data_IF_046027304675
#
_entry.id   IF_046027304675
#
_cell.length_a   1.000
_cell.length_b   1.000
_cell.length_c   1.000
_cell.angle_alpha   90.00
_cell.angle_beta   90.00
_cell.angle_gamma   90.00
#
_symmetry.space_group_name_H-M   'P 1'
#
loop_
_entity.id
_entity.type
_entity.pdbx_description
1 polymer ?
#
# COMPACT_ATOMS: atom_id res chain seq x y z
N UNK A 1 19.55 7.96 -8.16
CA UNK A 1 19.36 6.98 -7.87
C UNK A 1 18.45 6.31 -6.51
N UNK A 2 18.32 7.41 -5.83
CA UNK A 2 17.03 6.82 -4.44
C UNK A 2 15.62 6.64 -4.51
N UNK A 3 15.24 7.55 -5.57
CA UNK A 3 13.97 7.31 -6.56
C UNK A 3 13.89 6.09 -7.05
N UNK A 4 14.88 5.06 -8.11
CA UNK A 4 14.86 4.30 -8.73
C UNK A 4 14.63 2.95 -7.80
N UNK A 5 15.03 3.26 -6.19
CA UNK A 5 15.26 2.06 -5.27
C UNK A 5 13.42 2.00 -4.69
N UNK A 6 12.81 3.10 -4.94
CA UNK A 6 11.62 3.23 -4.49
C UNK A 6 10.55 2.91 -5.46
N UNK A 7 11.08 2.78 -6.94
CA UNK A 7 9.98 2.43 -7.67
C UNK A 7 10.59 0.57 -7.91
N UNK A 8 11.84 0.40 -7.59
CA UNK A 8 12.00 -1.17 -7.25
C UNK A 8 11.40 -1.91 -6.36
N UNK A 9 11.32 -1.21 -4.82
CA UNK A 9 10.63 -1.56 -4.23
C UNK A 9 8.94 -1.54 -4.36
N UNK A 10 8.37 -0.27 -4.27
CA UNK A 10 7.03 -0.60 -4.76
C UNK A 10 6.61 -1.54 -5.77
N UNK A 11 7.25 -2.08 -7.04
CA UNK A 11 7.10 -3.09 -8.12
C UNK A 11 7.84 -4.57 -7.30
N UNK A 12 8.06 -4.61 -6.88
CA UNK A 12 8.48 -5.66 -5.86
C UNK A 12 7.44 -6.26 -4.80
N UNK A 13 6.77 -5.50 -4.08
CA UNK A 13 6.04 -5.51 -3.26
C UNK A 13 4.70 -6.39 -4.20
N UNK A 14 4.44 -5.84 -5.19
CA UNK A 14 3.35 -5.95 -5.91
C UNK A 14 3.49 -7.63 -6.57
N UNK A 15 4.69 -7.88 -7.05
CA UNK A 15 5.48 -8.26 -7.45
C UNK A 15 5.11 -9.82 -6.48
N UNK A 16 5.72 -10.14 -5.36
CA UNK A 16 6.24 -11.04 -4.49
C UNK A 16 4.39 -11.42 -3.87
N UNK A 17 3.34 -9.92 -3.98
CA UNK A 17 2.06 -10.61 -3.30
C UNK A 17 1.64 -11.74 -4.73
N UNK A 18 1.73 -11.16 -5.83
CA UNK A 18 1.30 -11.78 -6.98
C UNK A 18 1.49 -13.20 -6.89
N UNK A 19 2.75 -13.69 -6.36
CA UNK A 19 3.62 -15.01 -6.05
C UNK A 19 3.29 -16.29 -5.30
N UNK A 20 2.97 -15.04 -4.17
CA UNK A 20 2.73 -16.00 -2.82
C UNK A 20 1.12 -16.29 -2.95
N UNK A 21 0.18 -14.70 -2.61
CA UNK A 21 -1.18 -15.28 -2.22
C UNK A 21 -1.50 -15.66 -3.43
N UNK A 22 -1.85 -14.86 -4.98
CA UNK A 22 -2.65 -15.19 -6.14
C UNK A 22 -2.76 -16.93 -6.34
N UNK A 23 -1.62 -17.27 -6.17
CA UNK A 23 -1.71 -19.36 -6.08
C UNK A 23 -2.54 -20.09 -4.71
N UNK A 24 -2.95 -19.47 -4.16
CA UNK A 24 -3.21 -19.79 -2.86
C UNK A 24 -5.25 -19.90 -3.12
N UNK A 25 -5.68 -20.34 -2.95
CA UNK A 25 -7.15 -20.85 -2.93
C UNK A 25 -7.30 -19.68 -1.71
N UNK A 26 -9.12 -19.04 -1.77
CA UNK A 26 -9.39 -17.68 -1.17
C UNK A 26 -9.84 -18.23 0.14
N UNK A 27 -10.31 -19.65 0.67
CA UNK A 27 -10.26 -19.76 1.75
C UNK A 27 -9.66 -19.78 2.85
N UNK A 28 -8.09 -19.74 2.41
CA UNK A 28 -6.90 -20.22 2.95
C UNK A 28 -6.39 -18.97 3.38
N UNK A 29 -6.88 -17.66 2.59
CA UNK A 29 -6.13 -16.52 2.51
C UNK A 29 -7.29 -15.73 3.96
N UNK A 30 -8.17 -16.38 4.10
CA UNK A 30 -9.49 -15.61 4.92
C UNK A 30 -9.03 -16.76 6.15
N UNK A 31 -8.17 -17.85 6.34
CA UNK A 31 -8.15 -18.36 7.15
C UNK A 31 -7.27 -16.88 8.73
N UNK A 32 -8.02 -17.16 9.81
CA UNK A 32 -7.30 -16.32 10.82
C UNK A 32 -8.45 -15.26 11.74
N UNK A 33 -7.84 -14.83 12.53
CA UNK A 33 -9.66 -14.45 13.56
C UNK A 33 -9.34 -12.88 13.35
N UNK A 34 -10.38 -12.08 13.05
CA UNK A 34 -10.28 -10.50 12.91
C UNK A 34 -9.61 -9.84 11.93
N UNK A 35 -8.52 -8.72 12.28
CA UNK A 35 -8.19 -8.03 11.49
C UNK A 35 -6.35 -9.25 11.37
N UNK A 36 -6.47 -10.36 11.66
CA UNK A 36 -5.19 -11.64 11.66
C UNK A 36 -5.43 -12.23 10.63
N UNK A 37 -5.86 -12.16 9.14
CA UNK A 37 -5.91 -12.52 7.90
C UNK A 37 -5.44 -11.68 6.71
N UNK A 38 -4.96 -12.85 6.07
CA UNK A 38 -4.07 -12.19 5.06
C UNK A 38 -4.92 -11.36 3.94
N UNK A 39 -6.65 -11.40 3.97
CA UNK A 39 -7.40 -10.63 3.21
C UNK A 39 -6.90 -9.65 3.79
N UNK A 40 -7.51 -9.36 5.17
CA UNK A 40 -7.22 -8.13 6.00
C UNK A 40 -6.15 -6.87 5.64
N UNK A 41 -5.38 -7.74 6.01
CA UNK A 41 -3.56 -6.87 5.53
C UNK A 41 -3.54 -6.63 4.07
N UNK A 42 -4.56 -7.51 3.22
CA UNK A 42 -3.95 -6.58 1.77
C UNK A 42 -4.93 -5.97 1.35
N UNK A 43 -5.99 -6.14 1.97
CA UNK A 43 -7.38 -4.63 2.32
C UNK A 43 -6.72 -3.21 2.44
N UNK A 44 -5.37 -3.96 3.96
CA UNK A 44 -5.29 -2.66 4.58
C UNK A 44 -3.87 -2.09 3.29
N UNK A 45 -3.16 -2.89 3.19
CA UNK A 45 -2.03 -2.28 1.99
C UNK A 45 -3.14 -1.69 0.50
N UNK A 46 -4.54 -2.40 0.39
CA UNK A 46 -5.12 -1.07 -0.50
C UNK A 46 -5.56 -0.01 -0.47
N UNK A 47 -5.91 -0.29 0.89
CA UNK A 47 -6.26 1.36 1.63
C UNK A 47 -5.14 2.20 1.39
N UNK A 48 -4.37 2.30 2.06
CA UNK A 48 -3.14 2.06 2.41
C UNK A 48 -2.35 3.10 0.88
N UNK A 49 -2.66 2.73 -0.35
CA UNK A 49 -2.16 2.72 -1.95
C UNK A 49 -3.11 3.82 -2.22
N UNK A 50 -4.30 3.37 -2.20
CA UNK A 50 -5.62 4.23 -2.73
C UNK A 50 -5.24 5.81 -1.87
N UNK A 51 -5.04 5.98 -0.78
CA UNK A 51 -5.10 7.00 0.14
C UNK A 51 -3.73 7.72 -0.31
N UNK A 52 -2.00 7.11 -0.47
CA UNK A 52 -1.34 7.63 -0.89
C UNK A 52 -1.59 8.03 -2.36
N UNK A 53 -2.19 7.37 -3.00
CA UNK A 53 -2.61 7.83 -4.80
C UNK A 53 -3.17 9.36 -4.36
N UNK A 54 -3.91 9.39 -3.80
CA UNK A 54 -5.03 10.68 -4.12
C UNK A 54 -4.56 11.67 -3.73
N UNK A 55 -3.58 11.65 -2.03
CA UNK A 55 -2.70 12.37 -1.14
C UNK A 55 -1.78 13.24 -2.18
N UNK A 56 -0.65 11.94 -3.08
CA UNK A 56 -0.23 12.34 -4.05
C UNK A 56 -0.35 13.39 -5.51
N UNK A 57 -1.88 12.90 -5.74
CA UNK A 57 -2.38 14.01 -6.78
C UNK A 57 -2.89 15.33 -6.03
N UNK A 58 -3.32 15.71 -5.38
CA UNK A 58 -3.35 16.53 -4.45
C UNK A 58 -2.87 17.53 -4.24
N UNK A 59 -1.41 16.87 -3.63
CA UNK A 59 0.01 17.61 -3.49
C UNK A 59 0.39 17.86 -5.18
N UNK A 60 0.25 17.34 -5.87
CA UNK A 60 0.47 17.91 -7.24
C UNK A 60 0.08 19.11 -7.47
N UNK A 61 -1.11 19.25 -7.39
CA UNK A 61 -2.36 20.25 -7.23
C UNK A 61 -1.81 21.40 -6.17
N UNK A 62 -0.90 21.29 -5.51
CA UNK A 62 -0.54 22.23 -4.41
C UNK A 62 -0.82 21.88 -2.86
N UNK A 63 -1.37 21.04 -2.87
CA UNK A 63 -1.92 20.58 -1.46
C UNK A 63 -0.89 19.74 -0.65
N UNK A 64 -1.25 19.81 0.46
CA UNK A 64 -0.19 19.65 1.74
C UNK A 64 -0.55 17.53 1.72
N UNK A 65 0.55 17.04 1.70
CA UNK A 65 0.12 15.36 2.10
C UNK A 65 0.40 15.01 3.32
N UNK A 66 0.67 15.78 4.22
CA UNK A 66 1.26 15.30 5.95
C UNK A 66 0.01 14.54 6.24
N UNK A 67 -1.53 14.91 6.26
CA UNK A 67 -2.56 13.81 6.87
C UNK A 67 -2.80 12.44 6.58
N UNK A 68 -2.40 12.18 5.37
CA UNK A 68 -2.45 10.91 4.58
C UNK A 68 -1.18 10.21 5.29
N UNK A 69 0.04 10.73 5.53
CA UNK A 69 1.32 10.34 6.36
C UNK A 69 0.75 9.61 7.23
N UNK A 70 0.42 10.38 8.37
CA UNK A 70 -0.08 10.14 9.73
C UNK A 70 -0.84 8.80 9.51
N UNK A 71 -1.70 9.03 8.54
CA UNK A 71 -2.57 7.64 8.76
C UNK A 71 -1.97 6.39 8.08
N UNK A 72 -1.30 6.70 7.42
CA UNK A 72 -0.10 5.18 7.07
C UNK A 72 1.05 4.46 8.00
N UNK A 73 1.17 5.46 9.16
CA UNK A 73 1.88 5.25 10.16
C UNK A 73 1.12 4.40 11.33
N UNK A 74 -0.28 5.09 11.35
CA UNK A 74 -1.34 4.46 12.23
C UNK A 74 -2.45 3.15 11.31
N UNK A 75 -1.08 1.68 12.15
CA UNK A 75 -1.26 0.46 11.44
C UNK A 75 -2.68 -0.13 12.65
N UNK A 76 -3.32 0.94 13.26
CA UNK A 76 -4.38 0.08 14.06
C UNK A 76 -5.67 0.75 13.88
N UNK A 77 -6.00 1.76 13.18
CA UNK A 77 -6.68 2.64 13.11
C UNK A 77 -7.77 3.41 12.25
N UNK A 78 -8.07 1.70 11.36
CA UNK A 78 -8.81 2.38 9.83
C UNK A 78 -10.26 2.78 10.52
N UNK A 79 -10.67 3.94 10.67
CA UNK A 79 -11.54 4.92 10.38
C UNK A 79 -12.10 4.74 8.57
N UNK A 80 -13.70 3.83 8.39
CA UNK A 80 -14.27 3.59 7.85
C UNK A 80 -13.52 4.43 6.37
N UNK A 81 -13.15 3.23 5.45
CA UNK A 81 -12.67 4.02 4.00
C UNK A 81 -12.89 3.06 2.98
N UNK A 82 -13.72 2.31 1.99
CA UNK A 82 -13.83 0.95 1.38
C UNK A 82 -13.85 -0.25 2.53
N UNK A 83 -14.84 -0.35 2.85
CA UNK A 83 -15.25 -1.92 3.57
C UNK A 83 -15.55 -2.59 2.10
N UNK A 84 -13.94 -3.59 1.88
CA UNK A 84 -14.64 -4.66 1.40
C UNK A 84 -16.16 -5.28 0.81
N UNK A 85 -16.52 -5.39 0.02
CA UNK A 85 -17.48 -6.21 0.48
C UNK A 85 -17.54 -7.57 1.34
N UNK A 86 -18.06 -7.90 2.18
CA UNK A 86 -17.76 -9.28 2.53
C UNK A 86 -17.25 -10.09 1.53
N UNK A 87 -17.99 -10.00 0.50
CA UNK A 87 -17.91 -11.04 -0.75
C UNK A 87 -16.54 -10.96 -1.79
N UNK A 88 -15.82 -9.51 -1.49
CA UNK A 88 -14.74 -9.88 -2.28
C UNK A 88 -13.61 -10.79 -1.91
N UNK A 89 -13.52 -11.03 -3.06
CA UNK A 89 -12.07 -12.37 -2.87
C UNK A 89 -10.76 -11.45 -2.37
N UNK A 90 -9.91 -12.23 -2.05
CA UNK A 90 -8.77 -11.77 -1.81
C UNK A 90 -7.72 -11.34 -3.37
N UNK A 91 -8.42 -12.13 -4.50
CA UNK A 91 -8.19 -12.00 -5.65
C UNK A 91 -8.36 -10.65 -6.62
N UNK A 92 -9.38 -9.92 -5.87
CA UNK A 92 -9.67 -8.64 -6.55
C UNK A 92 -9.74 -7.52 -5.72
N UNK A 93 -9.05 -7.90 -4.44
CA UNK A 93 -8.64 -6.53 -3.84
C UNK A 93 -7.12 -6.19 -4.06
N UNK A 94 -6.79 -7.55 -4.54
CA UNK A 94 -5.27 -7.73 -4.91
C UNK A 94 -5.28 -6.75 -6.42
N UNK A 95 -6.03 -7.27 -7.07
CA UNK A 95 -6.20 -6.78 -8.60
C UNK A 95 -6.71 -5.00 -8.50
N UNK A 96 -7.15 -4.25 -7.48
CA UNK A 96 -7.25 -3.36 -7.00
C UNK A 96 -6.56 -2.29 -6.20
N UNK A 97 -5.39 -3.26 -5.62
CA UNK A 97 -4.33 -2.36 -5.15
C UNK A 97 -3.33 -2.76 -6.46
N UNK A 98 -3.55 -3.51 -6.96
CA UNK A 98 -2.66 -3.36 -8.56
C UNK A 98 -2.65 -2.06 -9.36
N UNK A 99 -4.11 -2.39 -9.34
CA UNK A 99 -4.57 -0.94 -10.21
C UNK A 99 -3.74 0.38 -9.41
N UNK A 100 -4.00 0.44 -8.46
CA UNK A 100 -3.92 1.46 -7.55
C UNK A 100 -2.22 2.02 -7.23
N UNK A 101 -1.92 0.58 -7.10
CA UNK A 101 0.06 0.91 -7.61
C UNK A 101 0.58 1.30 -8.70
N UNK A 102 -0.08 0.78 -9.82
CA UNK A 102 -0.21 1.14 -11.41
C UNK A 102 -0.10 2.63 -11.43
N UNK A 103 -1.45 3.45 -10.86
CA UNK A 103 -2.09 4.77 -10.44
C UNK A 103 -1.00 5.65 -9.89
N UNK A 104 -0.35 5.49 -9.03
CA UNK A 104 1.09 5.96 -8.39
C UNK A 104 2.79 6.01 -9.06
N UNK A 105 2.26 4.55 -9.58
CA UNK A 105 4.06 4.63 -10.30
C UNK A 105 3.80 5.31 -11.84
N UNK A 106 2.79 5.42 -12.61
CA UNK A 106 2.37 6.19 -13.69
C UNK A 106 2.84 7.87 -13.06
N UNK A 107 2.03 8.55 -11.77
CA UNK A 107 2.59 9.75 -11.40
C UNK A 107 3.67 10.10 -10.73
N UNK A 108 4.46 9.19 -10.16
CA UNK A 108 5.80 9.26 -9.39
C UNK A 108 6.97 9.33 -10.79
N UNK A 109 6.73 8.08 -11.95
CA UNK A 109 7.18 8.36 -13.40
C UNK A 109 7.11 10.01 -13.49
N UNK A 110 6.03 10.33 -13.65
CA UNK A 110 6.08 11.99 -14.64
C UNK A 110 6.47 13.01 -13.62
N UNK A 111 7.24 12.98 -12.51
CA UNK A 111 8.09 13.86 -12.02
C UNK A 111 9.19 13.93 -12.03
N UNK A 112 9.72 15.53 -11.73
CA UNK A 112 11.02 15.78 -12.14
C UNK A 112 11.93 16.02 -10.72
N UNK A 113 13.24 15.71 -10.51
CA UNK A 113 13.79 15.54 -9.43
C UNK A 113 13.54 16.93 -8.38
N UNK A 114 12.89 18.02 -9.11
CA UNK A 114 12.48 19.73 -8.32
C UNK A 114 11.66 18.72 -8.05
N UNK A 115 10.54 18.02 -8.11
CA UNK A 115 9.09 17.99 -7.24
C UNK A 115 9.58 16.75 -6.38
N UNK A 116 10.61 15.85 -6.60
CA UNK A 116 10.87 14.66 -5.46
C UNK A 116 10.95 15.48 -4.24
N UNK A 117 11.88 16.34 -4.53
CA UNK A 117 12.41 17.32 -3.42
C UNK A 117 11.59 18.32 -2.76
N UNK A 118 10.72 19.19 -3.49
CA UNK A 118 9.94 20.13 -3.45
C UNK A 118 9.43 19.71 -1.97
N UNK A 119 9.70 20.43 -0.70
CA UNK A 119 8.83 20.62 0.55
C UNK A 119 7.13 20.62 0.26
N UNK A 120 6.74 20.19 0.87
CA UNK A 120 5.11 20.43 0.67
C UNK A 120 4.68 21.12 2.01
N UNK A 121 3.42 21.79 2.14
CA UNK A 121 3.21 22.59 3.51
C UNK A 121 3.01 21.24 4.76
N UNK A 122 3.76 21.59 5.73
CA UNK A 122 4.30 20.67 6.67
C UNK A 122 5.73 19.89 6.43
N UNK A 123 6.82 20.41 5.42
CA UNK A 123 8.35 20.04 5.13
C UNK A 123 8.62 18.77 4.67
N UNK A 124 7.73 18.01 4.23
CA UNK A 124 7.53 16.60 4.07
C UNK A 124 7.64 16.04 2.54
N UNK A 125 8.40 15.79 1.47
CA UNK A 125 8.85 15.57 0.46
C UNK A 125 8.01 14.87 0.03
N UNK A 126 7.48 14.06 -1.28
CA UNK A 126 7.30 13.24 -1.74
C UNK A 126 7.90 11.98 -1.86
N UNK A 127 9.41 12.12 -2.10
CA UNK A 127 10.82 11.48 -1.63
C UNK A 127 10.53 10.10 -0.24
N UNK A 128 10.17 11.56 0.35
CA UNK A 128 10.19 10.60 2.32
C UNK A 128 8.55 10.34 2.49
N UNK A 129 7.71 10.88 1.80
CA UNK A 129 5.95 9.94 1.52
C UNK A 129 5.81 8.62 1.08
N UNK A 130 7.14 8.69 -0.12
CA UNK A 130 7.08 7.49 -1.15
C UNK A 130 8.05 6.36 -0.21
N UNK A 131 9.03 6.70 0.72
CA UNK A 131 10.06 5.63 1.02
C UNK A 131 9.36 5.11 2.05
N UNK A 132 8.18 5.77 3.12
CA UNK A 132 7.62 5.64 3.94
C UNK A 132 6.21 4.66 3.27
N UNK A 133 5.62 4.80 2.39
CA UNK A 133 4.75 3.81 1.43
C UNK A 133 5.64 2.20 1.13
N UNK A 134 7.07 2.63 0.70
CA UNK A 134 7.71 1.20 1.36
C UNK A 134 7.84 0.65 2.22
N UNK A 135 8.66 1.16 3.07
CA UNK A 135 8.63 0.44 4.36
C UNK A 135 7.23 0.35 5.16
N UNK A 136 5.79 0.74 4.74
CA UNK A 136 5.04 0.30 5.06
C UNK A 136 4.90 -1.20 4.92
N UNK A 137 4.59 -1.30 3.41
CA UNK A 137 4.60 -2.56 2.64
C UNK A 137 5.28 -3.36 2.98
N UNK A 138 6.63 -3.49 3.49
CA UNK A 138 7.25 -3.87 3.82
C UNK A 138 7.08 -4.85 4.90
N UNK A 139 6.13 -3.99 6.13
CA UNK A 139 5.72 -4.80 7.31
C UNK A 139 4.48 -5.23 6.55
N UNK A 140 3.38 -4.78 6.24
CA UNK A 140 2.42 -5.80 5.34
C UNK A 140 3.06 -7.02 5.27
N UNK A 141 3.91 -7.19 4.34
CA UNK A 141 4.82 -8.25 3.73
C UNK A 141 4.88 -9.71 4.79
N UNK A 142 5.78 -8.55 5.79
CA UNK A 142 6.21 -9.45 6.72
C UNK A 142 4.86 -10.09 7.80
N UNK A 143 3.67 -9.30 7.77
CA UNK A 143 2.69 -9.84 8.65
C UNK A 143 2.32 -11.28 7.32
N UNK A 144 1.85 -11.05 6.22
CA UNK A 144 1.37 -12.20 5.47
C UNK A 144 2.22 -13.48 4.91
N UNK A 145 3.36 -12.98 5.16
CA UNK A 145 4.37 -14.14 5.32
C UNK A 145 4.49 -15.06 6.61
N UNK A 146 4.12 -14.43 7.93
CA UNK A 146 3.81 -15.14 9.21
C UNK A 146 2.69 -15.81 9.23
N UNK A 147 1.37 -14.98 8.57
CA UNK A 147 0.57 -15.85 8.61
C UNK A 147 0.12 -16.62 7.84
N UNK A 148 0.68 -16.96 6.62
CA UNK A 148 0.62 -17.82 5.40
C UNK A 148 1.70 -18.95 6.20
N UNK A 149 2.69 -19.13 7.01
CA UNK A 149 3.80 -19.64 7.59
C UNK A 149 3.27 -20.22 8.93
N UNK A 150 1.92 -19.82 9.55
CA UNK A 150 1.72 -20.28 10.52
C UNK A 150 0.94 -21.56 10.53
N UNK A 151 0.68 -22.61 11.00
CA UNK A 151 -0.08 -23.83 10.82
C UNK A 151 -1.64 -22.88 11.23
N UNK A 152 -2.71 -23.33 10.70
CA UNK A 152 -3.85 -23.17 10.70
C UNK A 152 -4.26 -23.74 12.27
N UNK A 153 -4.22 -22.94 13.28
CA UNK A 153 -4.90 -23.40 14.34
C UNK A 153 -5.92 -24.07 14.75
#
# INVERSE_FOLDING_TARGET
>A
MQDQEIFNGLIATYRDLNLRVRPLPDERLRLGQGRSTVKHVISDMRDDELRFSQALKDRLGGAPMDKVLRDLDDTGGGDELVVPGPDDTVAEVLSQFGTARESTLAMLRGMTPDEWDAPGEGGLTIRQASERLVGNDARHMEKIVRLLGSPAA
#
